data_IF_917001412562
#
_entry.id   IF_917001412562
#
_cell.length_a   1.000
_cell.length_b   1.000
_cell.length_c   1.000
_cell.angle_alpha   90.00
_cell.angle_beta   90.00
_cell.angle_gamma   90.00
#
_symmetry.space_group_name_H-M   'P 1'
#
loop_
_entity.id
_entity.type
_entity.pdbx_description
1 polymer ?
#
# COMPACT_ATOMS: atom_id res chain seq x y z
N UNK A 1 11.60 -2.61 8.39
CA UNK A 1 10.34 -2.87 7.54
C UNK A 1 9.13 -2.82 7.96
N UNK A 2 7.84 -2.71 7.78
CA UNK A 2 6.54 -3.20 8.22
C UNK A 2 5.57 -3.00 7.20
N UNK A 3 4.51 -4.43 7.68
CA UNK A 3 3.86 -3.98 6.16
C UNK A 3 2.82 -3.01 6.25
N UNK A 4 2.48 -2.36 5.19
CA UNK A 4 1.32 -1.03 5.01
C UNK A 4 0.48 -1.12 5.96
N UNK A 5 -0.44 -2.39 6.65
CA UNK A 5 -1.36 -2.53 7.01
C UNK A 5 -1.28 -2.33 8.34
N UNK A 6 0.53 -1.68 9.05
CA UNK A 6 0.79 -1.64 10.28
C UNK A 6 0.70 0.24 10.44
N UNK A 7 0.32 0.59 9.50
CA UNK A 7 1.39 2.19 9.28
C UNK A 7 0.63 2.97 9.61
N UNK A 8 0.63 3.96 10.63
CA UNK A 8 -0.17 5.29 10.85
C UNK A 8 -0.75 6.10 10.05
N UNK A 9 -2.24 6.33 10.07
CA UNK A 9 -3.07 6.94 9.43
C UNK A 9 -2.56 8.20 9.33
N UNK A 10 -2.32 8.87 8.32
CA UNK A 10 -2.16 10.48 7.69
C UNK A 10 -0.29 9.93 8.16
N UNK A 11 0.40 9.05 7.89
CA UNK A 11 2.07 8.90 7.86
C UNK A 11 2.26 8.79 6.27
N UNK A 12 3.27 9.52 5.72
CA UNK A 12 3.95 8.97 4.72
C UNK A 12 5.04 8.01 4.59
N UNK A 13 5.25 7.28 3.97
CA UNK A 13 6.20 6.06 3.90
C UNK A 13 6.39 6.04 2.63
N UNK A 14 7.84 5.42 2.19
CA UNK A 14 8.36 5.05 1.37
C UNK A 14 8.38 3.34 1.00
N UNK A 15 7.57 3.02 0.23
CA UNK A 15 7.67 1.85 -0.15
C UNK A 15 8.95 0.81 -0.33
N UNK A 16 9.11 0.12 0.41
CA UNK A 16 10.74 -0.60 0.24
C UNK A 16 10.44 -2.19 -0.55
N UNK A 17 9.63 -2.81 -0.05
CA UNK A 17 9.37 -4.06 -0.79
C UNK A 17 7.83 -4.19 -1.15
N UNK A 18 7.35 -5.19 -2.30
CA UNK A 18 6.59 -5.53 -2.43
C UNK A 18 6.38 -7.28 -2.71
N UNK A 19 5.74 -7.97 -1.65
CA UNK A 19 5.46 -9.17 -1.57
C UNK A 19 4.34 -9.66 -2.55
N UNK A 20 4.10 -10.87 -2.32
CA UNK A 20 3.56 -11.67 -2.94
C UNK A 20 3.57 -12.69 -4.42
N UNK A 21 2.76 -13.20 -5.32
CA UNK A 21 3.02 -13.43 -6.70
C UNK A 21 2.93 -12.63 -7.51
N UNK A 22 3.97 -12.95 -9.25
CA UNK A 22 3.94 -11.93 -9.97
C UNK A 22 2.79 -11.23 -10.42
N UNK A 23 1.48 -12.22 -10.22
CA UNK A 23 0.19 -11.56 -10.86
C UNK A 23 -0.24 -10.20 -9.78
N UNK A 24 0.46 -10.57 -8.17
CA UNK A 24 -0.19 -9.87 -7.23
C UNK A 24 0.66 -8.21 -7.14
N UNK A 25 1.98 -8.71 -7.51
CA UNK A 25 2.81 -7.65 -7.60
C UNK A 25 2.78 -6.74 -8.72
N UNK A 26 2.07 -6.87 -10.40
CA UNK A 26 1.99 -6.44 -11.36
C UNK A 26 1.10 -5.69 -11.00
N UNK A 27 -0.21 -6.36 -10.42
CA UNK A 27 -1.72 -5.63 -10.15
C UNK A 27 -1.29 -4.29 -8.89
N UNK A 28 -0.34 -4.74 -8.26
CA UNK A 28 -0.12 -3.47 -7.66
C UNK A 28 0.45 -2.45 -7.98
N UNK A 29 1.39 -2.94 -8.56
CA UNK A 29 2.14 -1.93 -9.54
C UNK A 29 1.09 -1.20 -10.30
N UNK A 30 -0.07 -1.46 -11.22
CA UNK A 30 -0.39 -1.09 -12.06
C UNK A 30 -1.42 0.15 -11.17
N UNK A 31 -1.63 0.12 -10.13
CA UNK A 31 -2.30 0.67 -9.00
C UNK A 31 -1.57 1.78 -8.29
N UNK A 32 -0.22 1.83 -8.88
CA UNK A 32 0.77 3.15 -8.27
C UNK A 32 1.63 2.64 -7.24
N UNK A 33 1.60 1.39 -6.81
CA UNK A 33 2.37 0.98 -5.88
C UNK A 33 3.87 0.43 -6.57
N UNK A 34 4.69 1.11 -6.31
CA UNK A 34 5.93 0.70 -6.70
C UNK A 34 7.21 0.78 -5.70
N UNK A 35 8.51 0.31 -5.86
CA UNK A 35 9.06 0.36 -4.72
C UNK A 35 10.23 1.48 -5.22
N UNK A 36 10.02 2.26 -3.90
CA UNK A 36 10.81 3.86 -4.27
C UNK A 36 9.93 4.80 -3.65
N UNK A 37 8.39 4.43 -4.63
CA UNK A 37 7.45 5.99 -4.10
C UNK A 37 7.03 6.00 -3.04
N UNK A 38 6.11 7.21 -2.30
CA UNK A 38 5.77 7.22 -1.40
C UNK A 38 3.87 6.48 -1.19
N UNK A 39 3.54 6.53 -0.41
CA UNK A 39 1.89 6.06 0.24
C UNK A 39 1.91 6.68 1.59
N UNK A 40 0.88 7.53 1.23
CA UNK A 40 0.39 7.84 2.73
C UNK A 40 -0.96 7.10 3.17
N UNK A 41 -1.23 6.45 4.24
CA UNK A 41 -2.59 5.48 4.65
C UNK A 41 -3.11 7.08 5.11
N UNK A 42 -4.80 6.79 4.48
CA UNK A 42 -5.87 8.12 4.69
C UNK A 42 -7.00 7.45 5.96
N UNK A 43 -7.06 5.99 5.50
CA UNK A 43 -8.36 5.59 6.51
C UNK A 43 -8.30 4.50 6.42
N UNK A 44 -8.87 3.86 6.87
CA UNK A 44 -9.61 1.89 7.60
C UNK A 44 -10.75 2.00 7.25
N UNK A 45 -11.07 1.09 6.52
CA UNK A 45 -12.76 0.89 6.58
C UNK A 45 -12.96 -0.11 6.07
N UNK A 46 -13.87 -0.95 6.73
CA UNK A 46 -14.63 -2.61 6.98
C UNK A 46 -13.11 -3.18 6.37
N UNK A 47 -12.61 -3.66 6.84
CA UNK A 47 -11.32 -4.67 6.54
C UNK A 47 -10.37 -3.83 4.75
N UNK A 48 -10.82 -2.85 4.57
CA UNK A 48 -10.00 -2.30 3.42
C UNK A 48 -9.46 -0.94 4.26
N UNK A 49 -7.65 -0.64 3.65
CA UNK A 49 -6.95 0.66 3.81
C UNK A 49 -7.48 1.33 2.74
N UNK A 50 -7.53 2.55 2.98
CA UNK A 50 -7.53 3.55 1.67
C UNK A 50 -6.25 4.71 1.87
N UNK A 51 -5.57 4.55 0.58
CA UNK A 51 -4.18 5.18 0.82
C UNK A 51 -3.75 6.18 -0.19
N UNK A 52 -3.14 7.01 -0.25
CA UNK A 52 -3.01 8.01 -1.17
C UNK A 52 -1.53 7.74 -1.81
N UNK A 53 -1.47 7.23 -2.89
CA UNK A 53 -0.05 6.98 -3.82
C UNK A 53 -0.30 7.34 -5.17
N UNK A 54 1.18 8.10 -5.88
CA UNK A 54 0.76 9.24 -6.55
C UNK A 54 -0.19 10.35 -6.87
N UNK A 55 -0.59 10.79 -5.50
CA UNK A 55 -1.30 11.73 -5.33
C UNK A 55 -3.47 11.22 -6.10
N UNK A 56 -3.10 10.06 -6.12
CA UNK A 56 -4.47 8.95 -6.43
C UNK A 56 -5.16 8.20 -5.14
N UNK A 57 -6.23 8.55 -5.14
CA UNK A 57 -6.27 7.78 -3.67
C UNK A 57 -6.59 6.05 -4.27
N UNK A 58 -6.68 4.99 -3.45
CA UNK A 58 -6.56 3.72 -3.70
C UNK A 58 -7.01 3.19 -2.29
N UNK A 59 -8.34 2.45 -2.81
CA UNK A 59 -8.39 1.36 -1.82
C UNK A 59 -7.92 -0.17 -2.04
N UNK A 60 -7.18 -0.40 -1.23
CA UNK A 60 -6.64 -1.98 -1.24
C UNK A 60 -7.27 -2.75 0.16
N UNK A 61 -7.29 -4.10 -0.44
CA UNK A 61 -7.83 -4.92 1.10
C UNK A 61 -6.65 -4.71 1.73
N UNK A 62 -6.94 -5.56 3.18
CA UNK A 62 -5.97 -5.01 4.36
C UNK A 62 -4.63 -6.88 4.19
N UNK A 63 -5.28 -7.59 3.10
CA UNK A 63 -4.44 -8.74 3.33
C UNK A 63 -3.23 -8.27 2.00
N UNK A 64 -4.32 -7.19 0.71
CA UNK A 64 -3.45 -6.53 -0.36
C UNK A 64 -2.48 -5.43 0.46
N UNK A 65 -2.64 -5.03 1.40
CA UNK A 65 -2.15 -4.11 1.68
C UNK A 65 -0.62 -5.22 3.31
N UNK A 66 -0.70 -5.63 3.61
CA UNK A 66 0.09 -6.62 3.94
C UNK A 66 1.53 -7.01 3.20
N UNK A 67 1.14 -7.04 2.09
CA UNK A 67 2.28 -7.40 0.92
C UNK A 67 3.14 -6.46 0.32
N UNK A 68 2.78 -4.79 1.19
CA UNK A 68 3.32 -3.92 0.66
C UNK A 68 4.25 -3.81 1.65
N UNK A 69 5.31 -3.68 1.92
CA UNK A 69 6.24 -3.17 3.06
C UNK A 69 7.05 -1.99 2.65
N UNK A 70 6.82 -1.08 3.89
CA UNK A 70 7.30 0.44 4.49
C UNK A 70 8.09 0.57 5.32
#
# INVERSE_FOLDING_TARGET
MMPLSLADVGEENTIKKIGGNPKVKKHLENLGFIVGGNVRVISTLGGNVIVNVKEVRVAVSEEMARKIMV
#
